data_IF_486889273897
#
_entry.id   IF_486889273897
#
_cell.length_a   1.000
_cell.length_b   1.000
_cell.length_c   1.000
_cell.angle_alpha   90.00
_cell.angle_beta   90.00
_cell.angle_gamma   90.00
#
_symmetry.space_group_name_H-M   'P 1'
#
loop_
_entity.id
_entity.type
_entity.pdbx_description
1 polymer ?
#
# COMPACT_ATOMS: atom_id res chain seq x y z
N UNK A 1 10.20 0.43 11.20
CA UNK A 1 9.02 1.06 11.83
C UNK A 1 8.23 1.54 10.79
N UNK A 2 7.22 1.54 10.25
CA UNK A 2 6.04 2.01 9.18
C UNK A 2 5.47 2.58 10.09
N UNK A 3 5.54 4.55 9.36
CA UNK A 3 3.98 5.53 9.78
C UNK A 3 2.90 5.43 9.35
N UNK A 4 1.78 5.68 10.17
CA UNK A 4 0.02 5.43 9.42
C UNK A 4 0.19 5.60 8.37
N UNK A 5 0.91 7.21 7.96
CA UNK A 5 0.88 7.15 6.47
C UNK A 5 1.07 6.15 5.48
N UNK A 6 2.79 5.55 5.93
CA UNK A 6 3.10 4.83 5.03
C UNK A 6 2.46 3.51 4.58
N UNK A 7 2.04 3.19 6.11
CA UNK A 7 1.42 1.83 6.22
C UNK A 7 -0.02 1.99 5.32
N UNK A 8 -0.65 3.18 5.47
CA UNK A 8 -2.01 3.04 4.38
C UNK A 8 -1.64 3.15 2.95
N UNK A 9 -0.54 3.97 2.68
CA UNK A 9 0.05 4.08 1.05
C UNK A 9 -0.08 2.35 0.64
N UNK A 10 0.85 1.45 1.55
CA UNK A 10 1.09 -0.07 1.21
C UNK A 10 -0.11 -1.04 1.52
N UNK A 11 -1.25 -0.79 2.03
CA UNK A 11 -2.22 -1.02 2.12
C UNK A 11 -3.13 -0.91 1.02
N UNK A 12 -3.26 0.01 0.27
CA UNK A 12 -3.74 0.42 -1.17
C UNK A 12 -2.81 -0.11 -2.32
N UNK A 13 -1.91 -0.35 -2.55
CA UNK A 13 -1.03 -0.48 -3.49
C UNK A 13 -0.69 -2.14 -3.25
N UNK A 14 -1.39 -3.18 -1.90
CA UNK A 14 -1.64 -3.98 -2.04
C UNK A 14 -2.72 -4.96 -2.48
N UNK A 15 -3.73 -3.59 -2.32
CA UNK A 15 -5.27 -4.12 -2.70
C UNK A 15 -5.24 -4.00 -4.24
N UNK A 16 -4.71 -2.70 -4.72
CA UNK A 16 -4.91 -2.06 -6.30
C UNK A 16 -3.65 -3.04 -6.91
N UNK A 17 -4.18 -3.17 -8.28
CA UNK A 17 -2.78 -3.52 -9.02
C UNK A 17 -1.93 -2.07 -9.58
N UNK A 18 -2.76 -1.23 -9.64
CA UNK A 18 -2.34 0.18 -10.33
C UNK A 18 -3.60 1.47 -9.57
N UNK A 19 -2.59 2.19 -9.14
CA UNK A 19 -3.16 3.73 -8.25
C UNK A 19 -2.70 4.96 -8.99
N UNK A 20 -3.63 5.48 -8.91
CA UNK A 20 -3.12 7.21 -9.73
C UNK A 20 -2.59 8.11 -8.17
N UNK A 21 -1.36 9.04 -8.77
CA UNK A 21 -1.23 9.69 -8.25
C UNK A 21 -2.53 10.70 -6.71
N UNK A 22 -3.29 11.00 -8.06
CA UNK A 22 -4.37 11.65 -7.57
C UNK A 22 -5.33 11.12 -6.71
N UNK A 23 -5.60 9.58 -7.06
CA UNK A 23 -6.20 9.34 -6.12
C UNK A 23 -5.80 8.73 -4.62
N UNK A 24 -4.27 8.66 -4.88
CA UNK A 24 -3.52 7.83 -3.19
C UNK A 24 -3.80 9.38 -2.30
N UNK A 25 -3.85 10.69 -2.53
CA UNK A 25 -4.17 11.53 -1.22
C UNK A 25 -5.15 11.72 -0.93
N UNK A 26 -6.19 11.29 -1.27
CA UNK A 26 -7.64 10.88 -0.20
C UNK A 26 -7.24 9.48 0.34
N UNK A 27 -7.18 8.47 -0.28
CA UNK A 27 -6.48 6.91 0.74
C UNK A 27 -5.83 7.46 1.76
N UNK A 28 -4.48 7.86 1.17
CA UNK A 28 -3.64 8.09 2.57
C UNK A 28 -3.63 9.10 3.24
N UNK A 29 -4.19 10.41 2.94
CA UNK A 29 -4.53 11.67 3.78
C UNK A 29 -3.33 12.24 3.94
N UNK A 30 -2.68 12.55 2.81
CA UNK A 30 -1.08 13.31 2.32
C UNK A 30 -1.46 14.24 1.19
N UNK A 31 -1.14 15.08 1.47
CA UNK A 31 -0.88 16.22 0.08
C UNK A 31 0.11 15.84 -0.64
N UNK A 32 0.84 14.92 0.01
CA UNK A 32 2.44 14.79 -1.19
C UNK A 32 2.42 13.04 -1.06
N UNK A 33 2.10 12.20 -1.99
CA UNK A 33 1.89 10.77 -1.81
C UNK A 33 3.31 10.18 -2.19
N UNK A 34 4.21 11.44 -3.01
CA UNK A 34 5.75 11.40 -3.72
C UNK A 34 6.50 10.78 -2.69
N UNK A 35 6.68 11.71 -1.59
CA UNK A 35 7.48 11.90 -0.43
C UNK A 35 7.21 11.05 0.53
N UNK A 36 6.01 10.36 0.84
CA UNK A 36 5.82 9.35 1.31
C UNK A 36 6.56 7.85 0.57
N UNK A 37 6.07 7.69 -0.37
CA UNK A 37 6.90 6.91 -1.61
C UNK A 37 8.52 6.88 -0.94
N UNK A 38 8.78 7.92 -1.09
CA UNK A 38 10.27 8.65 -1.14
C UNK A 38 10.74 7.20 0.44
N UNK A 39 10.36 8.04 1.27
CA UNK A 39 10.50 6.99 2.80
C UNK A 39 9.87 6.24 2.68
N UNK A 40 9.44 5.22 2.03
CA UNK A 40 9.44 3.45 2.11
C UNK A 40 10.33 3.10 0.66
N UNK A 41 10.96 4.36 -0.12
CA UNK A 41 12.22 3.56 -1.00
C UNK A 41 13.41 3.68 0.19
N UNK A 42 13.33 4.70 0.97
CA UNK A 42 14.57 4.70 1.89
C UNK A 42 14.56 3.43 3.25
N UNK A 43 13.59 2.45 3.38
CA UNK A 43 13.17 1.63 3.86
C UNK A 43 13.22 0.49 3.62
N UNK A 44 13.40 0.11 2.08
CA UNK A 44 14.15 -0.79 1.26
C UNK A 44 12.91 -1.28 0.54
N UNK A 45 11.62 -0.77 0.57
CA UNK A 45 10.42 -0.99 -0.40
C UNK A 45 10.34 -0.58 -1.73
N UNK A 46 10.37 -1.63 -2.85
CA UNK A 46 10.58 -0.99 -4.12
C UNK A 46 9.10 -0.69 -4.87
N UNK A 47 8.84 0.33 -4.65
CA UNK A 47 7.32 0.98 -5.37
C UNK A 47 7.96 1.64 -6.78
N UNK A 48 6.85 1.15 -8.17
CA UNK A 48 7.09 1.65 -9.24
C UNK A 48 6.38 2.64 -9.32
N UNK A 49 7.06 3.45 -10.94
CA UNK A 49 5.93 4.85 -11.00
C UNK A 49 5.99 4.28 -12.88
N UNK A 50 4.53 4.48 -13.29
CA UNK A 50 4.41 4.60 -14.30
C UNK A 50 3.19 5.92 -14.82
N UNK A 51 3.35 6.29 -15.97
CA UNK A 51 2.36 7.05 -16.85
C UNK A 51 1.73 6.72 -17.55
N UNK A 52 0.41 6.89 -17.30
CA UNK A 52 -0.40 6.66 -18.77
C UNK A 52 -1.13 8.09 -19.44
N UNK A 53 -1.04 7.88 -20.62
CA UNK A 53 -1.50 9.55 -21.54
C UNK A 53 -2.55 9.53 -21.80
N UNK A 54 -3.25 10.63 -20.77
CA UNK A 54 -4.77 10.76 -20.61
C UNK A 54 -5.08 12.16 -21.74
N UNK A 55 -6.39 12.44 -21.58
CA UNK A 55 -6.95 13.88 -21.97
C UNK A 55 -7.70 14.74 -20.54
N UNK A 56 -7.16 15.51 -20.59
CA UNK A 56 -8.16 16.71 -19.60
C UNK A 56 -9.63 16.80 -20.18
N UNK A 57 -10.22 17.50 -19.34
CA UNK A 57 -11.64 18.03 -19.66
C UNK A 57 -11.29 18.76 -20.81
N UNK A 58 -10.65 19.31 -21.20
CA UNK A 58 -10.00 20.28 -22.05
C UNK A 58 -9.70 19.74 -23.63
N UNK A 59 -9.53 18.63 -23.19
CA UNK A 59 -9.10 17.84 -24.49
C UNK A 59 -7.37 17.70 -24.62
N UNK A 60 -7.02 18.42 -23.67
CA UNK A 60 -4.93 18.73 -23.72
C UNK A 60 -4.42 17.22 -23.09
N UNK A 61 -3.72 16.43 -23.99
CA UNK A 61 -2.65 15.52 -23.13
C UNK A 61 -2.00 16.08 -22.33
N UNK A 62 -2.48 15.29 -21.73
CA UNK A 62 -1.80 14.92 -19.93
C UNK A 62 -1.14 13.86 -19.54
N UNK A 63 -0.35 13.81 -18.32
CA UNK A 63 0.23 12.70 -18.21
C UNK A 63 -0.43 12.34 -16.96
N UNK A 64 -1.03 10.94 -16.74
CA UNK A 64 -1.52 10.89 -15.21
C UNK A 64 -0.71 9.72 -14.43
N UNK A 65 0.26 10.22 -13.69
CA UNK A 65 1.57 9.12 -13.19
C UNK A 65 0.62 8.13 -11.94
N UNK A 66 1.02 7.30 -11.54
CA UNK A 66 0.38 6.25 -10.83
C UNK A 66 1.42 5.27 -10.28
N UNK A 67 1.01 4.74 -9.32
CA UNK A 67 2.11 3.70 -8.42
C UNK A 67 1.81 2.32 -8.60
N UNK A 68 2.54 1.05 -8.61
CA UNK A 68 2.01 0.03 -8.86
C UNK A 68 3.43 -0.84 -7.68
N UNK A 69 2.92 -2.21 -7.46
CA UNK A 69 3.79 -3.20 -6.73
C UNK A 69 3.90 -4.28 -8.05
N UNK A 70 5.09 -4.96 -8.06
CA UNK A 70 5.28 -6.46 -8.27
C UNK A 70 4.56 -7.52 -7.29
N UNK A 71 4.55 -8.67 -7.72
CA UNK A 71 3.71 -9.43 -6.88
C UNK A 71 4.84 -10.05 -6.08
N UNK A 72 6.11 -9.62 -6.52
CA UNK A 72 7.40 -9.90 -5.73
C UNK A 72 7.35 -9.11 -4.29
N UNK A 73 7.08 -7.80 -5.23
CA UNK A 73 7.80 -6.65 -3.56
C UNK A 73 6.13 -6.58 -2.75
N UNK A 74 5.12 -7.36 -3.77
CA UNK A 74 4.17 -7.89 -2.33
C UNK A 74 4.09 -8.63 -1.70
N UNK A 75 4.70 -9.86 -2.41
CA UNK A 75 5.05 -11.06 -1.10
C UNK A 75 5.73 -10.64 -0.19
N UNK A 76 7.00 -10.15 -0.31
CA UNK A 76 7.83 -9.64 0.51
C UNK A 76 7.02 -8.43 2.09
N UNK A 77 6.42 -7.46 0.84
CA UNK A 77 5.67 -6.22 1.71
C UNK A 77 4.74 -7.15 2.86
N UNK A 78 3.20 -8.45 2.28
CA UNK A 78 3.58 -9.37 2.90
C UNK A 78 3.46 -9.80 4.19
N UNK A 79 5.58 -10.38 4.08
CA UNK A 79 5.73 -11.37 5.01
C UNK A 79 6.01 -10.52 6.08
N UNK A 80 6.27 -8.98 5.65
CA UNK A 80 6.75 -8.12 6.47
C UNK A 80 6.08 -7.23 7.12
N UNK A 81 4.66 -7.67 6.97
CA UNK A 81 3.46 -7.13 7.99
C UNK A 81 3.01 -8.18 8.79
N UNK A 82 3.06 -9.52 8.65
CA UNK A 82 2.62 -10.39 9.05
C UNK A 82 3.66 -10.77 10.09
N UNK A 83 5.03 -10.75 9.75
CA UNK A 83 5.63 -11.13 11.02
C UNK A 83 5.93 -9.67 12.39
N UNK A 84 5.40 -8.23 11.62
CA UNK A 84 5.27 -7.39 12.79
C UNK A 84 4.02 -7.47 13.48
N UNK A 85 3.17 -8.18 12.92
CA UNK A 85 1.74 -8.40 13.95
C UNK A 85 1.56 -9.26 15.02
N UNK A 86 2.58 -10.54 14.17
CA UNK A 86 3.09 -11.68 15.12
C UNK A 86 3.67 -11.22 16.23
N UNK A 87 4.64 -10.24 16.35
CA UNK A 87 5.24 -9.61 17.00
C UNK A 87 4.73 -8.68 18.16
N UNK A 88 3.65 -7.94 17.49
CA UNK A 88 2.75 -7.18 18.29
C UNK A 88 1.85 -8.00 19.34
N UNK A 89 1.35 -9.40 18.86
CA UNK A 89 0.80 -9.81 19.59
C UNK A 89 1.37 -10.64 21.07
N UNK A 90 2.65 -10.99 21.17
CA UNK A 90 3.17 -11.67 22.18
C UNK A 90 3.50 -10.82 22.89
N UNK A 91 3.30 -9.47 22.90
CA UNK A 91 3.68 -7.90 23.79
C UNK A 91 2.30 -7.80 24.50
N UNK A 92 1.24 -7.76 24.03
CA UNK A 92 -0.01 -7.31 24.06
C UNK A 92 -1.05 -8.02 24.92
N UNK A 93 -0.57 -8.43 26.18
CA UNK A 93 -1.48 -8.98 27.54
C UNK A 93 -2.12 -7.82 27.68
N UNK A 94 -2.00 -6.84 27.89
CA UNK A 94 -2.90 -5.66 28.40
C UNK A 94 -3.04 -4.44 27.56
N UNK A 95 -4.24 -4.06 27.12
CA UNK A 95 -4.55 -3.31 26.47
C UNK A 95 -5.76 -3.25 24.93
N UNK A 96 -7.21 -2.99 25.77
CA UNK A 96 -8.12 -3.14 24.91
C UNK A 96 -7.67 -1.72 23.90
N UNK A 97 -7.52 -1.90 22.79
CA UNK A 97 -7.84 -0.57 21.95
C UNK A 97 -8.08 -1.39 20.45
N UNK A 98 -9.74 -0.79 20.44
CA UNK A 98 -10.55 -1.05 18.91
C UNK A 98 -9.56 -1.37 17.49
N UNK A 99 -9.30 -3.02 17.08
CA UNK A 99 -8.13 -2.69 16.11
C UNK A 99 -9.10 -2.95 14.94
N UNK A 100 -8.91 -2.46 13.94
CA UNK A 100 -9.62 -2.47 12.59
C UNK A 100 -8.46 -3.65 12.06
N UNK A 101 -9.34 -5.02 11.70
CA UNK A 101 -8.80 -5.99 11.79
C UNK A 101 -7.72 -6.02 10.41
N UNK A 102 -5.94 -5.89 10.54
CA UNK A 102 -5.27 -6.29 9.16
C UNK A 102 -5.37 -7.84 8.73
N UNK A 103 -6.19 -8.60 9.96
CA UNK A 103 -6.01 -9.60 9.30
C UNK A 103 -7.44 -10.23 8.59
N UNK A 104 -8.28 -9.49 7.86
CA UNK A 104 -9.45 -9.41 6.92
C UNK A 104 -7.98 -9.08 5.59
N UNK A 105 -7.48 -8.53 5.74
CA UNK A 105 -6.15 -7.89 4.20
C UNK A 105 -5.56 -9.63 3.95
N UNK A 106 -4.80 -9.84 5.13
CA UNK A 106 -4.27 -11.22 4.93
C UNK A 106 -4.74 -12.60 4.67
N UNK A 107 -6.09 -12.82 5.12
CA UNK A 107 -6.78 -13.84 4.72
C UNK A 107 -7.24 -13.72 3.19
N UNK A 108 -7.56 -12.10 2.36
CA UNK A 108 -8.06 -12.16 0.96
C UNK A 108 -7.08 -12.48 -0.29
N UNK A 109 -5.79 -12.72 0.55
CA UNK A 109 -4.87 -12.57 -0.56
C UNK A 109 -4.74 -14.23 -0.88
N UNK A 110 -4.25 -14.54 0.63
CA UNK A 110 -4.11 -16.22 0.38
C UNK A 110 -5.13 -16.97 -0.18
N UNK A 111 -6.21 -16.87 -0.21
CA UNK A 111 -7.35 -16.94 -0.59
C UNK A 111 -7.81 -16.82 -2.50
N UNK A 112 -6.91 -15.82 -3.28
CA UNK A 112 -6.66 -15.87 -4.24
C UNK A 112 -5.81 -16.60 -5.48
N UNK A 113 -5.20 -17.78 -4.31
CA UNK A 113 -4.25 -18.46 -5.17
C UNK A 113 -4.63 -20.02 -5.14
N UNK A 114 -5.86 -20.16 -5.04
CA UNK A 114 -6.69 -21.47 -5.29
C UNK A 114 -7.73 -21.60 -5.61
N UNK A 115 -7.71 -21.21 -7.36
CA UNK A 115 -8.39 -22.16 -8.32
C UNK A 115 -7.71 -22.33 -9.66
N UNK A 116 -7.69 -23.63 -9.68
CA UNK A 116 -7.69 -24.85 -10.48
C UNK A 116 -8.15 -24.38 -12.14
#
# INVERSE_FOLDING_TARGET
>A
MLSPREKRLIQVLLKETKVYVKDLRQHIGAQNPAQIKFQLKKKGFNIYTGFDDVHDRDGKSCKAGYYWLDDVEKQRIYEFLKKNDEAATTTSSNHNRSTFKLSQLINAYCNKGGNK
#
